data_IF_433833997198
#
_entry.id   IF_433833997198
#
_cell.length_a   1.000
_cell.length_b   1.000
_cell.length_c   1.000
_cell.angle_alpha   90.00
_cell.angle_beta   90.00
_cell.angle_gamma   90.00
#
_symmetry.space_group_name_H-M   'P 1'
#
loop_
_entity.id
_entity.type
_entity.pdbx_description
1 polymer ?
#
# COMPACT_ATOMS: atom_id res chain seq x y z
N UNK A 1 -10.62 22.82 24.64
CA UNK A 1 -9.48 22.16 23.94
C UNK A 1 -10.17 20.58 23.77
N UNK A 2 -10.04 19.83 22.57
CA UNK A 2 -10.37 18.47 22.67
C UNK A 2 -9.19 17.45 22.75
N UNK A 3 -9.17 16.60 23.44
CA UNK A 3 -8.50 15.15 24.00
C UNK A 3 -8.18 14.30 22.60
N UNK A 4 -9.23 14.26 22.23
CA UNK A 4 -9.19 13.30 20.86
C UNK A 4 -9.38 13.76 19.36
N UNK A 5 -8.61 14.94 18.91
CA UNK A 5 -8.50 15.88 17.59
C UNK A 5 -7.00 15.40 17.30
N UNK A 6 -6.54 14.63 16.15
CA UNK A 6 -5.19 14.72 15.72
C UNK A 6 -5.05 12.87 15.57
N UNK A 7 -3.54 12.97 15.03
CA UNK A 7 -2.69 11.74 15.10
C UNK A 7 -2.88 10.52 16.00
N UNK A 8 -2.39 9.67 16.32
CA UNK A 8 -2.17 8.16 16.98
C UNK A 8 -1.25 8.45 18.18
N UNK A 9 -0.26 9.29 17.78
CA UNK A 9 1.06 9.62 18.43
C UNK A 9 0.71 10.69 19.36
N UNK A 10 -0.10 12.03 19.22
CA UNK A 10 -0.42 12.90 20.16
C UNK A 10 -1.72 13.03 21.07
N UNK A 11 -2.26 12.01 20.08
CA UNK A 11 -3.34 11.51 21.28
C UNK A 11 -2.72 10.49 22.32
N UNK A 12 -1.69 9.64 22.08
CA UNK A 12 -1.30 8.88 23.04
C UNK A 12 -0.72 9.41 24.06
N UNK A 13 0.40 10.49 23.29
CA UNK A 13 1.03 11.28 24.41
C UNK A 13 0.42 11.93 25.18
N UNK A 14 -1.10 12.59 24.90
CA UNK A 14 -2.10 13.73 25.53
C UNK A 14 -2.87 12.90 26.81
N UNK A 15 -2.87 11.52 26.37
CA UNK A 15 -3.73 10.63 27.61
C UNK A 15 -2.38 10.18 28.29
N UNK A 16 -1.16 9.53 27.89
CA UNK A 16 0.05 9.29 29.09
C UNK A 16 0.21 10.68 29.93
N UNK A 17 0.23 11.64 29.48
CA UNK A 17 0.78 12.72 30.49
C UNK A 17 -1.04 13.34 31.27
N UNK A 18 -2.01 12.91 30.93
CA UNK A 18 -2.84 12.66 31.90
C UNK A 18 -3.46 12.20 32.15
N UNK A 19 -2.34 11.22 33.48
CA UNK A 19 -2.16 9.50 33.56
C UNK A 19 -3.51 8.65 33.40
N UNK A 20 -4.17 8.86 32.15
CA UNK A 20 -5.54 8.75 31.95
C UNK A 20 -5.03 6.92 31.11
N UNK A 21 -3.73 6.62 30.90
CA UNK A 21 -3.09 5.37 30.39
C UNK A 21 -2.11 5.69 30.63
N UNK A 22 -1.73 3.96 30.75
CA UNK A 22 -0.01 3.57 31.33
C UNK A 22 0.48 4.04 30.17
N UNK A 23 1.81 4.05 30.38
CA UNK A 23 2.42 4.15 28.81
C UNK A 23 2.41 3.35 27.91
N UNK A 24 2.29 2.87 27.12
CA UNK A 24 2.19 1.68 26.15
C UNK A 24 3.56 1.24 25.30
N UNK A 25 4.24 0.31 25.79
CA UNK A 25 5.45 -0.40 25.54
C UNK A 25 6.16 0.40 23.61
N UNK A 26 4.91 0.12 23.14
CA UNK A 26 5.73 0.93 21.56
C UNK A 26 5.44 2.42 21.47
N UNK A 27 5.02 3.15 22.50
CA UNK A 27 5.26 4.29 22.62
C UNK A 27 6.85 5.02 22.25
N UNK A 28 7.41 4.34 22.74
CA UNK A 28 9.31 4.92 23.00
C UNK A 28 9.39 4.23 21.68
N UNK A 29 9.12 3.23 20.89
CA UNK A 29 9.69 2.95 19.45
C UNK A 29 9.41 3.66 18.31
N UNK A 30 7.86 4.61 18.30
CA UNK A 30 7.00 5.71 17.88
C UNK A 30 7.74 6.77 17.74
N UNK A 31 8.15 7.00 19.10
CA UNK A 31 8.95 8.59 19.10
C UNK A 31 9.81 8.87 18.35
N UNK A 32 11.25 7.31 19.08
CA UNK A 32 11.98 7.34 17.89
C UNK A 32 11.93 7.24 16.47
N UNK A 33 11.10 6.39 15.74
CA UNK A 33 11.07 6.69 14.03
C UNK A 33 9.61 6.53 14.53
N UNK A 34 9.33 8.39 14.17
CA UNK A 34 8.08 8.58 13.47
C UNK A 34 7.95 8.19 12.10
N UNK A 35 6.45 7.43 11.46
CA UNK A 35 6.00 7.18 10.21
C UNK A 35 6.53 8.61 9.65
N UNK A 36 6.67 8.26 8.13
CA UNK A 36 6.94 9.60 7.24
C UNK A 36 5.93 10.13 7.07
N UNK A 37 5.85 11.38 7.12
CA UNK A 37 4.83 12.24 6.39
C UNK A 37 5.10 12.28 5.45
N UNK A 38 4.22 11.80 4.50
CA UNK A 38 3.97 12.20 3.13
C UNK A 38 3.34 13.64 3.22
N UNK A 39 3.68 14.61 1.90
CA UNK A 39 2.79 15.93 1.83
C UNK A 39 1.90 15.02 0.90
N UNK A 40 0.35 15.29 1.65
CA UNK A 40 -0.99 14.67 0.53
C UNK A 40 -1.17 16.04 -0.41
N UNK A 41 -0.64 15.21 -1.47
CA UNK A 41 -1.17 16.00 -2.46
C UNK A 41 -2.74 16.25 -3.01
N UNK A 42 -2.96 17.43 -2.99
CA UNK A 42 -4.41 18.55 -2.61
C UNK A 42 -4.87 18.11 -4.27
N UNK A 43 -3.76 17.39 -4.99
CA UNK A 43 -4.16 17.94 -6.47
C UNK A 43 -4.21 16.42 -7.22
N UNK A 44 -4.99 16.69 -8.86
CA UNK A 44 -5.54 15.42 -9.52
C UNK A 44 -3.92 14.81 -9.64
N UNK A 45 -4.03 13.05 -9.16
CA UNK A 45 -3.14 12.21 -9.29
C UNK A 45 -2.42 12.53 -10.70
N UNK A 46 -0.83 13.10 -11.13
CA UNK A 46 -0.52 12.78 -13.05
C UNK A 46 -0.71 11.11 -13.23
N UNK A 47 -0.90 11.02 -14.50
CA UNK A 47 -0.73 9.48 -14.85
C UNK A 47 1.02 9.33 -15.33
N UNK A 48 1.44 8.81 -15.02
CA UNK A 48 2.82 8.14 -16.07
C UNK A 48 2.85 8.52 -16.60
N UNK A 49 3.41 8.80 -17.96
CA UNK A 49 3.94 8.55 -19.21
C UNK A 49 5.43 8.43 -19.40
N UNK A 50 5.58 6.82 -20.25
CA UNK A 50 6.63 6.75 -20.37
C UNK A 50 7.21 7.45 -22.07
N UNK A 51 8.35 7.66 -22.49
CA UNK A 51 8.52 8.40 -23.94
C UNK A 51 8.24 6.77 -25.11
N UNK A 52 8.59 5.63 -23.92
CA UNK A 52 8.41 4.38 -25.12
C UNK A 52 7.00 3.75 -25.07
N UNK A 53 6.21 4.02 -24.61
CA UNK A 53 4.83 4.33 -24.29
C UNK A 53 3.74 4.28 -26.08
N UNK A 54 4.58 4.74 -26.57
CA UNK A 54 4.19 5.09 -27.80
C UNK A 54 4.26 3.82 -29.24
N UNK A 55 5.84 3.43 -28.80
CA UNK A 55 5.97 2.37 -29.57
C UNK A 55 5.33 0.76 -29.03
N UNK A 56 5.24 0.70 -27.50
CA UNK A 56 4.34 -0.14 -26.89
C UNK A 56 3.11 -0.61 -27.09
N UNK A 57 2.24 0.60 -27.45
CA UNK A 57 1.02 0.87 -28.02
C UNK A 57 0.87 0.50 -29.41
N UNK A 58 1.72 0.60 -30.24
CA UNK A 58 2.04 -0.14 -31.60
C UNK A 58 2.33 -1.42 -31.83
N UNK A 59 3.11 -1.64 -30.87
CA UNK A 59 3.70 -3.38 -30.75
C UNK A 59 2.46 -4.44 -30.26
N UNK A 60 1.75 -3.40 -29.01
CA UNK A 60 0.72 -4.30 -28.77
C UNK A 60 -0.73 -4.51 -29.62
N UNK A 61 -0.71 -3.75 -30.29
CA UNK A 61 -2.13 -3.56 -31.52
C UNK A 61 -1.65 -4.70 -32.45
N UNK A 62 -0.14 -5.19 -33.01
CA UNK A 62 0.27 -5.75 -34.56
C UNK A 62 0.25 -7.18 -33.42
N UNK A 63 0.65 -7.10 -32.08
CA UNK A 63 -0.01 -8.72 -31.45
C UNK A 63 -0.12 -8.91 -30.29
N UNK A 64 -1.65 -9.26 -30.75
CA UNK A 64 -2.14 -8.73 -29.15
C UNK A 64 -1.97 -10.60 -28.27
N UNK A 65 -1.15 -11.11 -28.72
CA UNK A 65 -1.15 -12.20 -28.14
C UNK A 65 0.52 -12.37 -27.34
N UNK A 66 1.29 -11.06 -27.35
CA UNK A 66 2.12 -10.65 -26.42
C UNK A 66 2.19 -10.57 -25.41
N UNK A 67 0.61 -10.09 -25.30
CA UNK A 67 0.16 -9.42 -23.69
C UNK A 67 0.20 -10.38 -22.48
N UNK A 68 0.01 -11.45 -23.18
CA UNK A 68 0.11 -12.80 -22.19
C UNK A 68 1.57 -13.73 -21.87
N UNK A 69 2.48 -12.85 -22.50
CA UNK A 69 3.79 -13.22 -22.21
C UNK A 69 4.36 -12.43 -21.29
N UNK A 70 3.48 -11.65 -20.50
CA UNK A 70 4.59 -10.79 -19.61
C UNK A 70 4.81 -11.74 -18.34
N UNK A 71 5.95 -12.22 -18.29
CA UNK A 71 6.26 -13.45 -16.93
C UNK A 71 6.00 -12.90 -15.78
N UNK A 72 6.35 -11.50 -15.41
CA UNK A 72 6.04 -10.88 -14.01
C UNK A 72 4.70 -10.96 -13.33
N UNK A 73 3.35 -11.19 -14.78
CA UNK A 73 2.19 -11.07 -14.69
C UNK A 73 1.93 -12.14 -13.90
N UNK A 74 2.45 -13.16 -14.75
CA UNK A 74 2.46 -15.06 -14.52
C UNK A 74 3.15 -14.88 -12.65
N UNK A 75 4.00 -14.88 -12.71
CA UNK A 75 4.72 -14.93 -11.42
C UNK A 75 3.61 -14.32 -10.37
N UNK A 76 3.19 -13.35 -10.62
CA UNK A 76 2.12 -12.18 -9.56
C UNK A 76 0.98 -13.20 -9.35
N UNK A 77 0.53 -13.62 -10.40
CA UNK A 77 -0.97 -14.95 -9.90
C UNK A 77 -0.48 -15.92 -9.38
N UNK A 78 1.21 -16.68 -9.44
CA UNK A 78 1.24 -17.76 -9.18
C UNK A 78 1.60 -17.67 -7.74
N UNK A 79 2.07 -16.63 -7.27
CA UNK A 79 2.44 -16.27 -5.97
C UNK A 79 0.80 -15.90 -5.10
N UNK A 80 0.34 -15.07 -5.93
CA UNK A 80 -1.30 -14.37 -5.43
C UNK A 80 -2.32 -16.24 -5.39
N UNK A 81 -1.77 -17.14 -5.99
CA UNK A 81 -3.29 -18.11 -5.75
C UNK A 81 -2.27 -19.32 -4.83
N UNK A 82 -0.60 -19.28 -5.13
CA UNK A 82 -0.09 -19.91 -3.98
C UNK A 82 -0.64 -19.67 -2.57
N UNK A 83 -0.34 -18.55 -2.23
CA UNK A 83 -0.93 -17.75 -1.02
C UNK A 83 -2.09 -18.11 -0.29
N UNK A 84 -3.45 -17.80 -1.92
CA UNK A 84 -4.81 -18.36 -1.57
C UNK A 84 -4.54 -19.82 -0.87
N UNK A 85 -4.26 -20.67 -1.69
CA UNK A 85 -4.21 -22.21 -1.35
C UNK A 85 -3.34 -22.23 0.51
N UNK A 86 -2.34 -21.54 0.34
CA UNK A 86 -1.73 -21.50 1.93
C UNK A 86 -2.70 -20.91 3.09
N UNK A 87 -3.50 -20.00 2.32
CA UNK A 87 -4.40 -19.62 3.40
C UNK A 87 -5.86 -20.09 3.45
N UNK A 88 -6.54 -21.40 2.84
CA UNK A 88 -7.05 -22.56 2.90
C UNK A 88 -8.53 -21.77 2.09
N UNK A 89 -8.22 -20.62 1.46
CA UNK A 89 -9.97 -20.55 0.71
C UNK A 89 -9.42 -21.86 -0.71
N UNK A 90 -10.49 -22.61 -0.88
CA UNK A 90 -10.71 -23.07 -1.85
C UNK A 90 -11.24 -22.45 -3.21
N UNK A 91 -9.75 -22.66 -4.33
CA UNK A 91 -10.55 -21.99 -5.37
C UNK A 91 -11.38 -22.48 -5.93
N UNK A 92 -12.92 -22.20 -5.82
CA UNK A 92 -13.77 -22.49 -6.83
C UNK A 92 -13.65 -21.29 -7.85
N UNK A 93 -12.97 -21.78 -9.07
CA UNK A 93 -13.19 -21.21 -10.09
C UNK A 93 -14.41 -21.87 -11.22
N UNK A 94 -15.26 -21.34 -11.72
CA UNK A 94 -16.21 -21.74 -13.00
C UNK A 94 -15.58 -20.43 -13.83
#
# INVERSE_FOLDING_TARGET
>A
MSFMKGDLLTKTRKLVNGLAKPQPVWLKAMEQAPPATFPRPDGKLKAISLPEDVYIKKFFQKYPVAKGHDAIKKQIKSYEFEFSMRAGYDADIK
#
